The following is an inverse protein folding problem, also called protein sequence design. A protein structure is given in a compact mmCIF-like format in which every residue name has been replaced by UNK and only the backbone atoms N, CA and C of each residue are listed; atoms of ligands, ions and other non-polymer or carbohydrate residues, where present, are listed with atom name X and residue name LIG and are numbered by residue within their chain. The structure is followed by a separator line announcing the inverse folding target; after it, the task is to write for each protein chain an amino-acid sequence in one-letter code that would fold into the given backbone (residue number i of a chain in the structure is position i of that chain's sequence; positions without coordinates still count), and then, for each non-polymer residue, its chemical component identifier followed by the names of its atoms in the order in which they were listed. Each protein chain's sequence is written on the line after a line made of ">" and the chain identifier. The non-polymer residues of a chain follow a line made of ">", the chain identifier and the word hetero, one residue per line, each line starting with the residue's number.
data_IF_823741875496
#
_entry.id   IF_823741875496
#
_cell.length_a   1.000
_cell.length_b   1.000
_cell.length_c   1.000
_cell.angle_alpha   90.00
_cell.angle_beta   90.00
_cell.angle_gamma   90.00
#
_symmetry.space_group_name_H-M   'P 1'
#
loop_
_entity.id
_entity.type
_entity.pdbx_description
1 polymer ?
#
# COMPACT_ATOMS: atom_id res chain seq x y z
N UNK A 1 -17.82 -1.07 -44.24
CA UNK A 1 -16.96 -1.27 -43.54
C UNK A 1 -16.52 -3.19 -43.80
N UNK A 2 -16.10 -3.97 -44.15
CA UNK A 2 -15.80 -5.02 -43.94
C UNK A 2 -15.17 -5.08 -42.77
N UNK A 3 -15.50 -5.87 -41.65
CA UNK A 3 -14.74 -5.99 -40.91
C UNK A 3 -14.27 -7.56 -40.50
N UNK A 4 -12.78 -7.98 -40.86
CA UNK A 4 -12.00 -9.31 -41.24
C UNK A 4 -11.48 -9.70 -39.93
N UNK A 5 -11.65 -10.61 -39.51
CA UNK A 5 -10.89 -11.47 -38.49
C UNK A 5 -9.87 -10.78 -38.05
N UNK A 6 -9.15 -10.22 -38.39
CA UNK A 6 -7.89 -9.97 -38.22
C UNK A 6 -7.88 -8.70 -37.10
N UNK A 7 -8.54 -7.90 -38.41
CA UNK A 7 -8.89 -6.35 -37.58
C UNK A 7 -8.97 -6.30 -35.99
N UNK A 8 -10.19 -7.19 -36.19
CA UNK A 8 -10.63 -7.67 -34.62
C UNK A 8 -10.06 -8.13 -33.57
N UNK A 9 -8.87 -8.83 -33.77
CA UNK A 9 -7.86 -9.15 -33.30
C UNK A 9 -6.84 -8.12 -32.96
N UNK A 10 -6.72 -8.09 -33.46
CA UNK A 10 -5.04 -6.63 -33.78
C UNK A 10 -6.42 -5.41 -32.74
N UNK A 11 -7.54 -4.95 -32.43
CA UNK A 11 -7.72 -4.33 -32.33
C UNK A 11 -7.98 -4.33 -30.61
N UNK A 12 -8.16 -5.63 -30.39
CA UNK A 12 -8.42 -6.21 -29.34
C UNK A 12 -6.83 -6.41 -28.19
N UNK A 13 -5.90 -7.07 -28.85
CA UNK A 13 -4.81 -7.05 -28.77
C UNK A 13 -4.44 -5.18 -27.92
N UNK A 14 -4.62 -4.41 -28.91
CA UNK A 14 -4.08 -3.14 -28.41
C UNK A 14 -4.61 -2.04 -27.36
N UNK A 15 -6.11 -2.87 -27.36
CA UNK A 15 -6.56 -2.36 -25.97
C UNK A 15 -6.25 -3.27 -24.79
N UNK A 16 -6.34 -4.40 -24.59
CA UNK A 16 -5.45 -5.26 -23.77
C UNK A 16 -4.16 -4.66 -23.38
N UNK A 17 -3.45 -4.24 -24.18
CA UNK A 17 -1.69 -3.89 -23.37
C UNK A 17 -2.28 -2.82 -23.26
N UNK A 18 -2.61 -1.33 -23.65
CA UNK A 18 -3.15 -0.05 -22.82
C UNK A 18 -3.21 -0.11 -21.80
N UNK A 19 -4.64 -1.17 -21.74
CA UNK A 19 -4.80 -1.37 -20.04
C UNK A 19 -4.28 -2.33 -18.93
N UNK A 20 -3.16 -3.21 -19.38
CA UNK A 20 -1.69 -3.58 -18.84
C UNK A 20 -1.35 -2.49 -18.05
N UNK A 21 -0.56 -1.42 -19.31
CA UNK A 21 -0.05 -0.63 -18.87
C UNK A 21 -0.48 0.24 -18.28
N UNK A 22 -1.51 0.90 -18.10
CA UNK A 22 -2.76 1.42 -17.03
C UNK A 22 -2.86 1.44 -15.84
N UNK A 23 -2.91 -0.35 -15.67
CA UNK A 23 -3.07 -1.50 -14.12
C UNK A 23 -1.73 -1.17 -13.47
N UNK A 24 -0.37 -1.22 -14.54
CA UNK A 24 0.98 -0.96 -13.61
C UNK A 24 0.82 0.44 -13.50
N UNK A 25 1.24 1.33 -14.23
CA UNK A 25 1.32 2.73 -13.88
C UNK A 25 0.30 3.64 -13.03
N UNK A 26 -0.94 2.79 -13.20
CA UNK A 26 -2.06 3.55 -11.86
C UNK A 26 -1.83 3.43 -10.62
N UNK A 27 -0.93 2.72 -10.32
CA UNK A 27 -0.24 1.75 -8.98
C UNK A 27 0.36 2.91 -8.86
N UNK A 28 1.40 3.81 -9.44
CA UNK A 28 2.37 4.59 -9.53
C UNK A 28 1.67 5.95 -9.56
N UNK A 29 0.49 6.30 -9.76
CA UNK A 29 0.16 7.63 -9.90
C UNK A 29 -1.34 7.76 -8.80
N UNK A 30 -1.85 6.88 -7.99
CA UNK A 30 -3.00 6.58 -7.34
C UNK A 30 -2.76 6.34 -5.91
N UNK A 31 -2.76 7.63 -4.96
CA UNK A 31 -3.01 7.64 -3.65
C UNK A 31 -1.22 7.29 -3.22
N UNK A 32 -0.44 8.50 -2.98
CA UNK A 32 -0.28 8.66 -1.96
C UNK A 32 -0.78 8.44 -0.68
N UNK A 33 -0.38 7.97 0.51
CA UNK A 33 -0.95 7.24 1.46
C UNK A 33 -1.45 8.17 2.64
N UNK A 34 -1.87 9.58 2.23
CA UNK A 34 -2.75 10.24 3.00
C UNK A 34 -3.88 9.90 3.94
N UNK A 35 -3.69 8.94 5.04
CA UNK A 35 -4.09 8.73 5.92
C UNK A 35 -4.06 6.97 6.57
N UNK A 36 -4.01 6.24 5.79
CA UNK A 36 -2.87 5.19 6.21
C UNK A 36 -2.48 4.86 7.61
N UNK A 37 -2.48 4.67 8.66
CA UNK A 37 -2.04 4.52 9.79
C UNK A 37 -1.70 3.30 10.45
N UNK A 38 -0.53 2.83 11.25
CA UNK A 38 -0.63 1.60 11.46
C UNK A 38 0.13 1.71 12.92
N UNK A 39 -0.51 1.28 14.07
CA UNK A 39 0.14 1.12 14.75
C UNK A 39 0.66 -0.43 16.23
N UNK A 40 1.77 -0.15 16.09
CA UNK A 40 2.23 -1.24 17.13
C UNK A 40 2.47 -0.75 18.69
N UNK A 41 2.56 -1.95 19.52
CA UNK A 41 2.38 -1.79 20.81
C UNK A 41 4.26 -2.22 21.13
N UNK A 42 4.86 -3.39 20.72
CA UNK A 42 6.01 -3.39 20.83
C UNK A 42 6.78 -3.10 19.99
N UNK A 43 8.06 -2.67 20.16
CA UNK A 43 9.29 -2.04 19.28
C UNK A 43 9.40 -3.49 18.18
N UNK A 44 9.63 -4.71 18.42
CA UNK A 44 9.81 -5.70 17.44
C UNK A 44 9.13 -6.21 16.30
N UNK A 45 7.51 -5.52 16.85
CA UNK A 45 6.42 -5.56 15.80
C UNK A 45 6.10 -4.19 15.11
N UNK A 46 6.84 -2.66 15.61
CA UNK A 46 6.91 -1.85 15.13
C UNK A 46 7.46 -1.75 14.21
N UNK A 47 9.06 -2.36 14.40
CA UNK A 47 10.15 -2.26 13.49
C UNK A 47 9.46 -3.51 12.29
N UNK A 48 9.17 -4.42 12.73
CA UNK A 48 8.34 -5.48 11.34
C UNK A 48 6.80 -5.13 10.39
N UNK A 49 6.24 -4.16 11.11
CA UNK A 49 5.32 -2.91 10.59
C UNK A 49 5.81 -2.09 10.06
N UNK A 50 6.89 -1.52 9.93
CA UNK A 50 7.22 -0.18 9.25
C UNK A 50 8.04 -0.72 7.90
N UNK A 51 8.67 -2.00 7.82
CA UNK A 51 9.30 -2.78 7.05
C UNK A 51 8.24 -3.17 6.09
N UNK A 52 6.98 -3.81 6.36
CA UNK A 52 5.84 -4.10 5.44
C UNK A 52 5.35 -2.73 5.24
N UNK A 53 5.39 -1.63 6.07
CA UNK A 53 4.60 -1.03 5.16
C UNK A 53 5.00 0.03 4.37
N UNK A 54 6.26 0.28 4.44
CA UNK A 54 6.91 0.82 3.36
C UNK A 54 6.34 2.35 3.03
N UNK A 55 6.40 2.61 1.61
CA UNK A 55 5.44 4.02 1.86
C UNK A 55 3.91 3.99 1.91
N UNK A 56 3.47 2.94 1.79
CA UNK A 56 2.00 2.59 1.73
C UNK A 56 1.70 3.05 3.02
N UNK A 57 1.92 3.28 4.22
CA UNK A 57 1.35 4.07 5.63
C UNK A 57 2.31 4.36 6.73
N UNK A 58 2.02 5.25 7.30
CA UNK A 58 2.23 5.49 8.66
C UNK A 58 2.45 4.75 9.56
N UNK A 59 3.88 4.73 10.15
CA UNK A 59 4.03 3.40 11.56
C UNK A 59 3.91 4.08 12.52
N UNK A 60 3.33 3.79 13.99
CA UNK A 60 3.94 4.50 15.24
C UNK A 60 3.88 3.68 15.90
N UNK A 61 4.47 4.13 16.85
CA UNK A 61 5.05 3.06 18.29
C UNK A 61 3.82 3.42 19.41
N UNK A 62 3.59 3.00 20.61
CA UNK A 62 2.40 3.61 21.13
C UNK A 62 3.26 3.21 22.73
N UNK A 63 4.05 2.11 23.21
CA UNK A 63 5.06 1.95 23.76
C UNK A 63 6.75 2.76 23.55
N UNK A 64 6.64 3.62 23.87
CA UNK A 64 8.35 4.35 23.78
C UNK A 64 9.39 2.94 24.01
N UNK A 65 10.64 3.02 23.25
CA UNK A 65 11.76 1.81 23.19
C UNK A 65 12.25 2.56 24.82
N UNK A 66 12.77 1.37 25.46
CA UNK A 66 13.11 1.34 26.25
C UNK A 66 12.45 0.73 27.77
N UNK A 67 10.79 1.17 27.44
CA UNK A 67 9.83 0.63 28.10
C UNK A 67 9.26 -0.45 28.30
N UNK A 68 9.10 -1.38 29.46
CA UNK A 68 8.37 -2.61 29.45
C UNK A 68 7.63 -2.70 29.41
N UNK A 69 6.65 -3.62 28.26
CA UNK A 69 5.44 -3.50 27.18
C UNK A 69 4.21 -3.96 29.01
N UNK A 70 4.74 -5.00 29.58
CA UNK A 70 3.67 -5.50 30.19
C UNK A 70 3.40 -4.46 31.60
N UNK A 71 2.08 -3.90 31.87
CA UNK A 71 1.82 -3.20 32.83
C UNK A 71 2.47 -1.74 32.37
N UNK A 72 2.49 -1.28 31.18
CA UNK A 72 2.46 0.21 30.51
C UNK A 72 0.91 0.56 30.67
N UNK A 73 1.05 1.55 31.20
CA UNK A 73 -0.58 2.54 31.04
C UNK A 73 -0.51 3.82 29.97
N UNK A 74 -1.28 3.54 29.24
CA UNK A 74 -1.05 4.56 27.98
C UNK A 74 -1.37 6.07 29.17
N UNK A 75 -1.50 7.31 28.53
CA UNK A 75 -1.72 8.34 28.56
C UNK A 75 -2.88 8.57 27.88
N UNK A 76 -3.85 9.83 28.00
CA UNK A 76 -5.00 10.07 27.23
C UNK A 76 -4.55 10.76 25.67
N UNK A 77 -3.40 10.41 25.06
CA UNK A 77 -2.67 10.72 23.96
C UNK A 77 -2.47 9.56 23.24
N UNK A 78 -2.24 8.66 23.81
CA UNK A 78 -1.98 7.34 23.03
C UNK A 78 -3.68 6.97 23.03
#
# INVERSE_FOLDING_TARGET
>A
MEHTRRGLLTATAGIASVSALAGCLGGLAGDSADGSTVQATFFVFGDIAAEVAGAAASTNLLVPVGQHGHGWEPGPRV
#
